data_IF_042009324437
#
_entry.id   IF_042009324437
#
_cell.length_a   1.000
_cell.length_b   1.000
_cell.length_c   1.000
_cell.angle_alpha   90.00
_cell.angle_beta   90.00
_cell.angle_gamma   90.00
#
_symmetry.space_group_name_H-M   'P 1'
#
loop_
_entity.id
_entity.type
_entity.pdbx_description
1 polymer ?
#
# COMPACT_ATOMS: atom_id res chain seq x y z
N UNK A 1 -10.85 -18.89 3.20
CA UNK A 1 -11.31 -18.26 2.14
C UNK A 1 -11.69 -16.78 2.08
N UNK A 2 -10.90 -16.31 1.67
CA UNK A 2 -10.65 -14.62 1.19
C UNK A 2 -11.27 -14.73 0.41
N UNK A 3 -13.01 -14.08 0.11
CA UNK A 3 -13.67 -13.28 -0.42
C UNK A 3 -13.17 -12.86 -1.37
N UNK A 4 -13.30 -13.02 -2.81
CA UNK A 4 -13.04 -11.89 -4.00
C UNK A 4 -13.30 -10.28 -3.90
N UNK A 5 -14.26 -10.77 -2.95
CA UNK A 5 -14.60 -8.37 -2.34
C UNK A 5 -13.60 -8.12 -1.51
N UNK A 6 -12.63 -8.85 -0.96
CA UNK A 6 -11.48 -8.34 -0.48
C UNK A 6 -10.45 -8.00 -1.64
N UNK A 7 -10.53 -7.53 -2.97
CA UNK A 7 -9.71 -7.26 -3.61
C UNK A 7 -10.04 -6.09 -4.45
N UNK A 8 -9.79 -4.82 -4.51
CA UNK A 8 -9.75 -4.37 -5.65
C UNK A 8 -8.57 -3.80 -6.47
N UNK A 9 -8.89 -3.89 -7.85
CA UNK A 9 -8.01 -4.04 -8.84
C UNK A 9 -7.52 -2.44 -8.76
N UNK A 10 -6.09 -2.75 -8.68
CA UNK A 10 -5.21 -1.32 -8.39
C UNK A 10 -4.76 -1.31 -9.67
N UNK A 11 -5.34 -0.72 -10.60
CA UNK A 11 -4.76 -0.05 -11.97
C UNK A 11 -3.53 0.93 -11.29
N UNK A 12 -2.41 0.84 -12.38
CA UNK A 12 -1.09 1.55 -12.21
C UNK A 12 -0.70 1.92 -13.35
N UNK A 13 -0.13 3.60 -13.96
CA UNK A 13 0.53 3.86 -14.89
C UNK A 13 1.64 4.03 -14.35
N UNK A 14 2.92 3.21 -14.81
CA UNK A 14 4.40 3.30 -14.37
C UNK A 14 5.22 3.83 -15.92
N UNK A 15 5.93 4.20 -15.17
CA UNK A 15 6.97 4.75 -16.00
C UNK A 15 8.66 4.77 -15.42
N UNK A 16 9.51 4.90 -16.22
CA UNK A 16 11.25 4.05 -15.50
C UNK A 16 11.99 5.37 -15.75
N UNK A 17 13.12 5.98 -14.92
CA UNK A 17 13.95 7.17 -14.98
C UNK A 17 14.95 6.44 -14.36
N UNK A 18 16.42 6.56 -15.76
CA UNK A 18 17.36 6.28 -15.15
C UNK A 18 18.52 7.45 -14.71
N UNK A 19 18.65 7.32 -13.66
CA UNK A 19 19.59 8.29 -12.90
C UNK A 19 21.27 8.43 -13.55
N UNK A 20 21.55 9.43 -14.04
CA UNK A 20 23.16 9.29 -14.47
C UNK A 20 24.13 9.34 -13.41
N UNK A 21 25.03 8.50 -13.54
CA UNK A 21 26.60 8.57 -12.81
C UNK A 21 27.04 9.71 -12.81
N UNK A 22 26.97 10.22 -11.06
CA UNK A 22 27.79 12.05 -10.66
C UNK A 22 28.31 11.15 -9.33
N UNK A 23 29.48 12.29 -9.61
CA UNK A 23 29.76 12.11 -7.56
C UNK A 23 30.64 10.87 -7.17
N UNK A 24 30.58 10.22 -7.61
CA UNK A 24 31.38 8.92 -7.22
C UNK A 24 30.40 7.90 -6.06
N UNK A 25 29.39 8.54 -5.88
CA UNK A 25 28.50 7.61 -5.13
C UNK A 25 27.97 6.08 -5.48
N UNK A 26 27.28 5.41 -4.96
CA UNK A 26 26.77 4.23 -5.49
C UNK A 26 25.21 4.54 -5.84
N UNK A 27 24.69 3.79 -6.81
CA UNK A 27 23.82 3.70 -7.48
C UNK A 27 22.38 3.70 -6.20
N UNK A 28 22.55 3.21 -5.01
CA UNK A 28 21.39 3.49 -4.16
C UNK A 28 21.11 4.77 -3.68
N UNK A 29 22.45 6.04 -3.32
CA UNK A 29 22.28 6.94 -3.01
C UNK A 29 21.94 7.80 -3.83
N UNK A 30 22.42 7.83 -5.28
CA UNK A 30 21.51 8.45 -5.91
C UNK A 30 20.40 8.09 -6.54
N UNK A 31 19.54 7.22 -6.67
CA UNK A 31 18.14 7.28 -6.76
C UNK A 31 17.14 7.57 -5.49
N UNK A 32 17.91 7.34 -4.36
CA UNK A 32 17.29 7.63 -2.86
C UNK A 32 17.60 9.14 -3.13
N UNK A 33 18.30 10.17 -3.56
CA UNK A 33 18.29 11.62 -3.68
C UNK A 33 17.23 11.96 -4.64
N UNK A 34 17.27 10.81 -5.97
CA UNK A 34 16.21 11.69 -6.93
C UNK A 34 14.70 11.20 -6.45
N UNK A 35 14.46 10.26 -5.45
CA UNK A 35 13.30 10.27 -4.74
C UNK A 35 13.08 11.24 -3.78
N UNK A 36 14.08 11.35 -3.12
CA UNK A 36 13.83 12.88 -2.23
C UNK A 36 13.68 13.96 -2.76
N UNK A 37 14.22 14.47 -4.25
CA UNK A 37 14.24 15.65 -4.69
C UNK A 37 12.56 15.27 -5.47
N UNK A 38 11.83 14.48 -6.21
CA UNK A 38 10.36 14.11 -6.54
C UNK A 38 9.49 13.98 -5.69
N UNK A 39 10.24 13.68 -4.08
CA UNK A 39 9.06 14.04 -3.09
C UNK A 39 8.70 15.14 -2.44
N UNK A 40 10.11 15.88 -3.34
CA UNK A 40 10.33 17.57 -2.87
C UNK A 40 8.85 18.60 -2.75
N UNK A 41 8.54 19.58 -2.16
CA UNK A 41 7.57 20.22 -1.82
C UNK A 41 8.04 21.39 -3.50
N UNK A 42 9.36 21.32 -3.70
CA UNK A 42 10.05 21.90 -4.97
C UNK A 42 9.40 21.44 -6.45
N UNK A 43 9.43 20.11 -6.46
CA UNK A 43 8.72 19.47 -7.26
C UNK A 43 7.34 19.64 -7.48
N UNK A 44 6.39 19.33 -6.38
CA UNK A 44 5.37 19.36 -6.11
C UNK A 44 4.55 21.21 -6.86
N UNK A 45 5.26 22.23 -6.39
CA UNK A 45 5.17 23.85 -7.18
C UNK A 45 5.57 23.52 -8.82
N UNK A 46 6.51 22.87 -9.05
CA UNK A 46 6.43 22.66 -10.67
C UNK A 46 5.80 21.87 -11.62
N UNK A 47 5.48 20.84 -10.84
CA UNK A 47 4.26 20.17 -11.44
C UNK A 47 3.22 21.17 -11.39
N UNK A 48 2.59 21.61 -10.42
CA UNK A 48 1.50 22.43 -10.45
C UNK A 48 1.41 23.48 -11.81
N UNK A 49 2.49 24.28 -11.89
CA UNK A 49 3.07 25.45 -13.05
C UNK A 49 2.53 24.64 -14.15
N UNK A 50 2.70 22.96 -14.61
CA UNK A 50 2.93 22.37 -15.59
C UNK A 50 1.93 21.80 -16.14
N UNK A 51 1.45 21.68 -15.23
CA UNK A 51 -0.03 21.08 -15.18
C UNK A 51 -1.03 21.74 -15.42
N UNK A 52 -1.15 22.89 -14.19
CA UNK A 52 -2.37 23.92 -14.11
C UNK A 52 -3.14 22.98 -12.88
N UNK A 53 -2.96 22.05 -12.37
CA UNK A 53 -3.68 21.02 -11.26
C UNK A 53 -3.84 21.97 -9.79
N UNK A 54 -4.74 21.72 -9.45
CA UNK A 54 -5.17 22.51 -8.23
C UNK A 54 -5.65 21.70 -7.56
N UNK A 55 -4.26 21.10 -6.99
CA UNK A 55 -4.23 20.26 -5.90
C UNK A 55 -3.20 20.22 -4.68
N UNK A 56 -3.90 19.94 -3.46
CA UNK A 56 -2.42 20.02 -2.13
C UNK A 56 -1.28 19.03 -2.04
N UNK A 57 -0.39 19.67 -1.07
CA UNK A 57 0.79 18.64 -1.33
C UNK A 57 0.15 17.34 -1.11
N UNK A 58 -0.14 17.10 -0.06
CA UNK A 58 -0.92 15.99 0.35
C UNK A 58 -0.94 15.04 -0.52
N UNK A 59 -1.90 15.67 -1.41
CA UNK A 59 -2.72 14.96 -2.19
C UNK A 59 -1.78 14.48 -3.60
N UNK A 60 -0.94 15.54 -3.69
CA UNK A 60 0.36 15.08 -4.46
C UNK A 60 1.18 14.24 -4.16
N UNK A 61 1.09 13.78 -2.95
CA UNK A 61 2.32 12.51 -2.63
C UNK A 61 1.33 11.38 -2.59
N UNK A 62 -0.02 11.55 -2.22
CA UNK A 62 -0.63 10.20 -2.37
C UNK A 62 -0.98 9.54 -3.63
N UNK A 63 -0.38 10.33 -4.89
CA UNK A 63 -1.15 10.09 -6.50
C UNK A 63 0.07 8.34 -6.73
N UNK A 64 1.25 8.76 -6.04
CA UNK A 64 2.13 8.21 -7.02
C UNK A 64 3.09 7.09 -5.74
N UNK A 65 3.80 6.46 -6.04
CA UNK A 65 4.61 5.47 -5.98
C UNK A 65 6.16 5.79 -6.16
N UNK A 66 7.29 5.66 -5.82
CA UNK A 66 8.57 5.45 -6.06
C UNK A 66 9.05 4.18 -5.95
N UNK A 67 10.06 3.76 -6.52
CA UNK A 67 10.23 1.92 -6.41
C UNK A 67 11.83 1.90 -6.78
N UNK A 68 13.12 2.00 -6.06
CA UNK A 68 14.27 1.76 -6.50
C UNK A 68 14.04 0.45 -6.90
N UNK A 69 14.96 -0.15 -8.03
CA UNK A 69 15.08 -1.50 -8.93
C UNK A 69 16.82 -1.77 -7.27
N UNK A 70 16.28 -2.74 -7.00
CA UNK A 70 17.92 -3.18 -6.18
C UNK A 70 19.08 -3.11 -7.18
N UNK A 71 20.04 -1.99 -6.34
CA UNK A 71 21.59 -2.18 -6.99
C UNK A 71 21.47 -1.73 -8.32
N UNK A 72 20.39 -0.81 -8.96
CA UNK A 72 20.28 -0.46 -9.99
C UNK A 72 20.23 0.91 -10.44
N UNK A 73 20.42 1.72 -11.29
CA UNK A 73 20.43 3.06 -11.82
C UNK A 73 19.14 3.91 -12.23
N UNK A 74 17.81 2.73 -12.18
CA UNK A 74 16.35 2.91 -12.29
C UNK A 74 15.66 2.83 -11.17
N UNK A 75 14.93 3.93 -11.07
CA UNK A 75 13.84 4.13 -10.66
C UNK A 75 12.10 3.85 -11.44
N UNK A 76 11.59 3.32 -10.82
CA UNK A 76 10.02 2.97 -11.40
C UNK A 76 8.99 4.06 -10.56
N UNK A 77 8.23 4.98 -11.26
CA UNK A 77 7.12 5.52 -11.19
C UNK A 77 6.19 4.71 -11.14
N UNK A 78 5.15 4.91 -10.04
CA UNK A 78 3.64 3.66 -10.30
C UNK A 78 2.51 4.94 -10.14
N UNK A 79 1.99 5.49 -10.93
CA UNK A 79 0.81 6.74 -10.45
C UNK A 79 -0.16 5.29 -10.00
N UNK A 80 -0.98 5.50 -9.22
CA UNK A 80 -2.29 5.19 -8.87
C UNK A 80 -3.51 5.74 -9.52
N UNK A 81 -4.22 5.26 -10.07
CA UNK A 81 -6.00 5.45 -10.78
C UNK A 81 -7.07 3.83 -10.44
N UNK A 82 -7.99 4.22 -10.09
CA UNK A 82 -8.13 5.58 -9.62
C UNK A 82 -8.36 5.69 -8.23
N UNK A 83 -7.92 7.11 -8.08
CA UNK A 83 -7.52 7.21 -6.82
C UNK A 83 -8.05 9.12 -6.48
N UNK A 84 -8.56 9.63 -5.53
CA UNK A 84 -8.89 10.36 -5.18
C UNK A 84 -8.53 10.69 -3.87
N UNK A 85 -8.12 12.50 -3.19
CA UNK A 85 -7.48 12.58 -2.49
C UNK A 85 -7.92 14.10 -2.25
N UNK A 86 -8.77 14.01 -1.42
CA UNK A 86 -9.48 15.80 -0.86
C UNK A 86 -10.35 16.06 -2.39
N UNK A 87 -10.19 17.11 -3.16
CA UNK A 87 -11.10 17.82 -4.34
C UNK A 87 -10.12 17.52 -5.37
N UNK A 88 -9.20 16.66 -5.82
CA UNK A 88 -8.28 16.30 -6.63
C UNK A 88 -8.29 14.71 -7.06
N UNK A 89 -8.78 14.19 -7.88
CA UNK A 89 -9.13 12.80 -8.73
C UNK A 89 -8.42 12.06 -9.75
N UNK A 90 -7.93 11.23 -9.78
CA UNK A 90 -7.48 11.19 -10.99
C UNK A 90 -8.37 9.19 -10.96
N UNK A 91 -9.70 9.59 -12.26
CA UNK A 91 -10.24 9.04 -12.20
C UNK A 91 -10.43 7.50 -13.01
N UNK A 92 -9.23 7.92 -14.35
CA UNK A 92 -9.32 6.92 -15.42
C UNK A 92 -7.92 7.06 -15.86
N UNK A 93 -7.48 6.19 -16.67
CA UNK A 93 -6.50 5.97 -17.51
C UNK A 93 -5.85 6.95 -17.87
N UNK A 94 -5.80 7.96 -18.78
CA UNK A 94 -5.84 9.12 -19.36
C UNK A 94 -5.52 10.10 -18.47
N UNK A 95 -6.07 10.59 -17.39
CA UNK A 95 -5.68 11.52 -16.42
C UNK A 95 -4.37 10.87 -15.53
N UNK A 96 -4.70 9.33 -15.53
CA UNK A 96 -3.57 9.29 -14.86
C UNK A 96 -2.06 9.32 -15.74
N UNK A 97 -2.17 9.09 -16.84
CA UNK A 97 -0.68 8.84 -17.86
C UNK A 97 -0.61 10.66 -17.92
N UNK A 98 -1.23 11.48 -18.17
CA UNK A 98 -1.09 12.71 -17.83
C UNK A 98 -0.40 13.72 -17.06
N UNK A 99 -0.78 12.72 -15.56
CA UNK A 99 -0.44 13.39 -14.13
C UNK A 99 1.05 12.58 -14.26
N UNK A 100 1.85 11.40 -14.47
CA UNK A 100 2.72 10.87 -15.44
C UNK A 100 3.61 11.75 -15.59
N UNK A 101 2.96 11.91 -16.99
CA UNK A 101 4.10 12.51 -17.73
C UNK A 101 4.25 14.32 -16.89
N UNK A 102 3.54 14.81 -16.30
CA UNK A 102 3.90 16.45 -16.06
C UNK A 102 4.89 16.15 -14.73
N UNK A 103 5.01 14.89 -13.93
CA UNK A 103 5.29 14.55 -12.70
C UNK A 103 7.17 14.39 -13.16
N UNK A 104 6.97 13.43 -14.13
CA UNK A 104 8.17 12.96 -14.89
C UNK A 104 9.24 14.32 -15.22
N UNK A 105 8.24 15.13 -15.77
CA UNK A 105 8.85 16.62 -16.25
C UNK A 105 9.22 17.55 -15.20
N UNK A 106 8.63 17.71 -14.23
CA UNK A 106 8.78 17.95 -12.93
C UNK A 106 9.58 17.45 -12.12
N UNK A 107 10.07 15.99 -12.37
CA UNK A 107 11.01 15.90 -11.31
C UNK A 107 12.90 15.68 -12.26
N UNK A 108 12.48 15.42 -13.54
CA UNK A 108 13.71 16.40 -14.41
C UNK A 108 14.04 17.56 -13.82
N UNK A 109 13.18 18.34 -14.50
CA UNK A 109 13.67 19.73 -13.93
C UNK A 109 14.13 20.36 -12.88
N UNK A 110 13.51 19.65 -11.73
CA UNK A 110 13.92 20.16 -9.90
C UNK A 110 15.23 19.38 -9.91
N UNK A 111 15.70 18.49 -10.26
CA UNK A 111 16.82 17.57 -10.37
C UNK A 111 17.81 18.02 -11.50
N UNK A 112 17.70 18.92 -12.15
CA UNK A 112 18.49 19.42 -12.86
C UNK A 112 18.58 20.90 -12.54
N UNK A 113 18.04 21.72 -11.59
CA UNK A 113 18.19 22.79 -10.76
C UNK A 113 19.20 22.76 -9.84
N UNK A 114 18.57 21.34 -8.85
CA UNK A 114 19.19 21.08 -7.44
C UNK A 114 20.56 20.50 -7.76
N UNK A 115 20.55 19.80 -8.94
CA UNK A 115 21.80 19.22 -9.15
C UNK A 115 22.94 19.80 -9.89
N UNK A 116 22.19 20.61 -10.90
CA UNK A 116 23.14 21.36 -11.83
C UNK A 116 24.10 21.01 -13.12
N UNK A 117 23.21 19.12 -13.13
CA UNK A 117 22.98 18.79 -14.79
C UNK A 117 21.50 17.68 -15.11
N UNK A 118 21.63 17.05 -16.02
CA UNK A 118 20.69 16.72 -16.62
C UNK A 118 21.19 15.07 -15.86
N UNK A 119 20.79 15.34 -14.66
CA UNK A 119 20.77 14.23 -13.74
C UNK A 119 19.69 12.67 -14.56
N UNK A 120 18.66 13.07 -14.84
CA UNK A 120 17.73 11.60 -14.74
C UNK A 120 17.35 11.77 -16.20
N UNK A 121 17.23 10.72 -17.26
CA UNK A 121 16.55 10.38 -18.05
C UNK A 121 15.47 9.38 -17.71
N UNK A 122 14.41 9.90 -19.00
CA UNK A 122 12.88 8.86 -18.97
C UNK A 122 13.56 7.45 -20.06
N UNK A 123 13.80 6.57 -19.10
CA UNK A 123 14.07 5.32 -19.55
C UNK A 123 12.65 4.53 -20.48
N UNK A 124 11.53 4.54 -20.04
CA UNK A 124 10.24 4.53 -20.35
C UNK A 124 9.52 5.41 -20.38
N UNK A 125 8.92 5.64 -21.10
CA UNK A 125 7.76 6.84 -21.22
C UNK A 125 6.25 6.18 -20.27
N UNK A 126 5.20 6.96 -19.26
CA UNK A 126 3.95 6.73 -18.80
C UNK A 126 3.27 5.85 -19.89
N UNK A 127 3.19 4.04 -19.31
CA UNK A 127 2.37 2.98 -19.46
C UNK A 127 1.16 2.58 -18.66
N UNK A 128 0.28 2.09 -19.23
CA UNK A 128 -0.54 1.32 -18.44
C UNK A 128 -0.26 0.06 -17.96
N UNK A 129 0.03 -0.39 -16.73
CA UNK A 129 0.33 -1.61 -16.44
C UNK A 129 -0.80 -2.15 -16.45
N UNK A 130 -0.48 -3.65 -16.56
CA UNK A 130 -1.54 -5.00 -15.83
C UNK A 130 -2.11 -4.72 -14.78
N UNK A 131 -3.86 -4.35 -14.18
CA UNK A 131 -4.13 -4.46 -13.04
C UNK A 131 -3.50 -5.43 -11.94
N UNK A 132 -3.18 -4.98 -10.96
CA UNK A 132 -2.52 -5.46 -9.95
C UNK A 132 -3.98 -5.71 -8.85
N UNK A 133 -4.47 -6.98 -8.21
CA UNK A 133 -5.18 -6.67 -7.36
C UNK A 133 -4.44 -6.70 -6.19
N UNK A 134 -5.42 -5.71 -5.71
CA UNK A 134 -4.60 -5.43 -4.60
C UNK A 134 -5.59 -5.91 -3.06
N UNK A 135 -5.43 -6.29 -2.03
CA UNK A 135 -5.62 -6.77 -0.96
C UNK A 135 -6.49 -5.59 -0.44
N UNK A 136 -7.85 -5.59 -0.17
CA UNK A 136 -8.18 -4.29 1.22
C UNK A 136 -8.31 -5.13 2.10
N UNK A 137 -7.94 -4.13 3.16
CA UNK A 137 -7.78 -4.85 4.38
C UNK A 137 -8.89 -5.29 5.24
N UNK A 138 -9.47 -6.25 5.25
CA UNK A 138 -10.49 -6.18 5.60
C UNK A 138 -11.25 -5.51 7.12
N UNK A 139 -12.16 -4.39 6.62
CA UNK A 139 -12.16 -3.78 7.96
C UNK A 139 -14.04 -4.31 7.90
N UNK A 140 -14.40 -4.96 9.01
CA UNK A 140 -15.34 -5.78 8.89
C UNK A 140 -16.57 -5.10 9.44
N UNK A 141 -17.69 -4.94 9.00
CA UNK A 141 -18.59 -4.13 9.21
C UNK A 141 -18.61 -3.74 10.34
N UNK A 142 -19.55 -3.02 11.55
CA UNK A 142 -20.13 -2.85 12.74
C UNK A 142 -21.29 -4.54 12.42
N UNK A 143 -21.90 -4.91 12.16
CA UNK A 143 -23.02 -6.19 11.53
C UNK A 143 -21.95 -7.35 11.35
N UNK A 144 -21.27 -7.19 11.29
CA UNK A 144 -19.87 -9.10 10.57
C UNK A 144 -19.33 -8.38 11.65
N UNK A 145 -18.58 -8.02 12.95
CA UNK A 145 -18.10 -7.86 14.10
C UNK A 145 -19.24 -8.36 15.19
N UNK A 146 -20.07 -7.86 15.15
CA UNK A 146 -21.27 -8.50 16.21
C UNK A 146 -21.57 -10.14 15.94
N UNK A 147 -21.73 -10.38 14.54
CA UNK A 147 -21.92 -11.78 14.04
C UNK A 147 -20.57 -12.58 14.22
N UNK A 148 -19.19 -12.47 14.84
CA UNK A 148 -18.45 -12.84 14.48
C UNK A 148 -17.97 -12.97 16.04
N UNK A 149 -18.53 -12.01 17.16
CA UNK A 149 -18.69 -12.02 18.20
C UNK A 149 -19.23 -13.35 18.77
N UNK A 150 -20.44 -13.01 18.27
CA UNK A 150 -21.84 -13.78 18.87
C UNK A 150 -21.57 -15.34 18.38
N UNK A 151 -20.93 -15.73 17.18
CA UNK A 151 -20.09 -16.74 16.88
C UNK A 151 -18.76 -17.46 17.97
N UNK A 152 -17.96 -16.31 18.64
CA UNK A 152 -17.33 -16.87 19.11
C UNK A 152 -17.59 -16.92 20.92
N UNK A 153 -18.76 -16.43 21.17
CA UNK A 153 -19.60 -16.82 21.89
C UNK A 153 -20.04 -18.12 22.29
N UNK A 154 -20.95 -18.52 21.15
CA UNK A 154 -21.49 -19.52 21.01
C UNK A 154 -20.27 -20.45 21.32
N UNK A 155 -19.64 -20.59 20.33
CA UNK A 155 -18.49 -21.59 20.63
C UNK A 155 -17.86 -21.68 21.68
N UNK A 156 -17.35 -20.39 22.99
CA UNK A 156 -17.03 -20.39 24.54
C UNK A 156 -17.94 -20.80 25.11
N UNK A 157 -19.55 -20.93 25.00
CA UNK A 157 -20.52 -21.47 25.73
C UNK A 157 -20.45 -22.78 25.33
N UNK A 158 -20.03 -23.06 24.27
CA UNK A 158 -20.21 -24.86 24.14
C UNK A 158 -19.04 -25.73 24.54
N UNK A 159 -18.19 -24.76 24.49
CA UNK A 159 -16.51 -25.57 24.95
C UNK A 159 -16.38 -25.35 26.43
N UNK A 160 -17.42 -24.34 27.24
CA UNK A 160 -17.76 -24.03 28.85
C UNK A 160 -18.29 -25.36 29.22
N UNK A 161 -19.31 -25.54 28.29
CA UNK A 161 -20.46 -26.78 29.50
C UNK A 161 -19.66 -28.27 28.91
N UNK A 162 -19.23 -28.25 27.87
CA UNK A 162 -18.10 -29.78 27.72
C UNK A 162 -17.16 -29.66 29.04
N UNK A 163 -16.53 -28.64 29.63
CA UNK A 163 -15.45 -28.73 30.51
C UNK A 163 -16.18 -28.74 31.86
N UNK A 164 -17.47 -28.40 32.05
CA UNK A 164 -18.26 -28.36 33.22
C UNK A 164 -18.85 -30.20 33.11
N UNK A 165 -19.14 -30.69 32.34
CA UNK A 165 -19.36 -31.94 32.21
C UNK A 165 -18.42 -33.20 32.40
N UNK A 166 -17.35 -32.56 31.85
CA UNK A 166 -16.28 -33.49 32.13
C UNK A 166 -15.64 -33.58 33.29
N UNK A 167 -15.56 -32.23 34.04
CA UNK A 167 -15.25 -32.58 35.37
C UNK A 167 -16.03 -32.70 36.44
N UNK A 168 -17.37 -32.80 36.29
CA UNK A 168 -18.54 -33.10 36.93
C UNK A 168 -18.10 -35.14 37.16
N UNK A 169 -18.07 -35.62 35.82
CA UNK A 169 -18.37 -37.07 35.64
C UNK A 169 -16.58 -37.69 36.07
N UNK A 170 -15.99 -36.99 36.04
CA UNK A 170 -14.55 -37.07 36.52
C UNK A 170 -14.72 -37.23 37.68
N UNK A 171 -15.25 -36.26 38.99
CA UNK A 171 -15.52 -36.43 40.41
C UNK A 171 -16.63 -37.38 40.91
N UNK A 172 -17.47 -37.79 39.99
CA UNK A 172 -18.39 -38.73 40.35
C UNK A 172 -17.53 -39.94 40.22
N UNK A 173 -16.50 -40.47 39.02
CA UNK A 173 -15.86 -41.46 39.32
C UNK A 173 -15.06 -41.50 40.11
N UNK A 174 -14.00 -40.78 40.32
CA UNK A 174 -13.33 -40.71 41.50
C UNK A 174 -14.23 -41.24 43.43
N UNK A 175 -15.54 -40.41 43.54
CA UNK A 175 -16.19 -40.68 44.49
C UNK A 175 -16.61 -42.29 44.35
N UNK A 176 -16.33 -43.03 43.72
CA UNK A 176 -17.32 -44.51 43.38
C UNK A 176 -16.15 -44.95 43.73
N UNK A 177 -14.52 -44.50 43.56
CA UNK A 177 -13.51 -45.38 43.64
C UNK A 177 -13.08 -45.53 44.82
N UNK A 178 -13.19 -44.55 45.72
CA UNK A 178 -13.32 -44.58 47.46
C UNK A 178 -14.29 -45.11 48.02
N UNK A 179 -15.27 -45.12 47.63
CA UNK A 179 -16.21 -46.22 48.68
C UNK A 179 -16.02 -47.95 48.39
N UNK A 180 -15.29 -48.11 47.42
CA UNK A 180 -15.02 -49.47 47.00
C UNK A 180 -13.77 -49.64 47.88
N UNK A 181 -13.44 -49.05 48.40
CA UNK A 181 -11.96 -49.45 48.62
C UNK A 181 -12.17 -49.19 50.40
N UNK A 182 -13.01 -49.00 51.03
CA UNK A 182 -13.34 -49.28 52.52
C UNK A 182 -14.70 -50.02 52.33
N UNK A 183 -14.75 -51.41 52.14
CA UNK A 183 -15.77 -52.28 51.99
C UNK A 183 -14.76 -53.59 52.24
#
# INVERSE_FOLDING_TARGET
FVSEKNYEDDYRVMASLMVEEYSGESAAERVGTVITVAESRSTYEKMKQLSGYDMEYLAYQDMFDLEQNTSSDVMTVHVKYPRTYGTFSLENEEDALEFAGYLLEAVKDTVRESIGKNGVHVLDEPYVADAQKRYLAYAPTIQEFKREIAKAAVAGAFFGVIVEVSVYAGAQVSGKKERNLQG
#
